data_IF_052244835367
#
_entry.id   IF_052244835367
#
_cell.length_a   1.000
_cell.length_b   1.000
_cell.length_c   1.000
_cell.angle_alpha   90.00
_cell.angle_beta   90.00
_cell.angle_gamma   90.00
#
_symmetry.space_group_name_H-M   'P 1'
#
loop_
_entity.id
_entity.type
_entity.pdbx_description
1 polymer ?
#
# COMPACT_ATOMS: atom_id res chain seq x y z
N UNK A 1 21.18 -1.52 -3.12
CA UNK A 1 20.00 -1.54 -1.65
C UNK A 1 19.73 0.20 -1.93
N UNK A 2 18.56 0.96 -2.73
CA UNK A 2 18.21 2.18 -2.79
C UNK A 2 17.16 2.26 -1.39
N UNK A 3 17.82 3.78 -1.36
CA UNK A 3 17.45 4.49 0.10
C UNK A 3 15.82 3.72 0.60
N UNK A 4 16.17 3.74 2.11
CA UNK A 4 15.25 3.62 3.29
C UNK A 4 14.84 5.10 3.61
N UNK A 5 13.91 6.03 4.12
CA UNK A 5 13.58 7.08 4.48
C UNK A 5 13.24 6.88 6.04
N UNK A 6 13.30 7.90 6.55
CA UNK A 6 12.52 8.66 7.83
C UNK A 6 12.27 10.33 7.53
N UNK A 7 11.16 10.18 7.53
CA UNK A 7 10.44 11.00 7.60
C UNK A 7 11.21 12.42 8.11
N UNK A 8 11.55 13.80 7.39
CA UNK A 8 11.68 14.80 7.46
C UNK A 8 10.71 15.41 8.98
N UNK A 9 10.91 15.79 9.72
CA UNK A 9 10.65 16.42 11.09
C UNK A 9 9.68 17.82 9.91
N UNK A 10 8.55 17.71 10.35
CA UNK A 10 7.34 18.54 8.86
C UNK A 10 7.26 19.26 10.06
N UNK A 11 7.44 20.65 9.31
CA UNK A 11 7.14 21.88 9.40
C UNK A 11 6.06 22.58 10.66
N UNK A 12 5.15 21.51 10.37
CA UNK A 12 4.08 21.89 11.47
C UNK A 12 2.96 20.50 11.29
N UNK A 13 3.66 19.66 12.29
CA UNK A 13 2.91 17.74 12.11
C UNK A 13 1.22 18.08 12.64
N UNK A 14 0.70 19.19 13.37
CA UNK A 14 -0.24 18.81 13.22
C UNK A 14 -1.59 19.61 12.34
N UNK A 15 -1.40 19.76 11.05
CA UNK A 15 -1.80 19.77 9.66
C UNK A 15 -2.12 18.41 8.93
N UNK A 16 -1.11 17.77 9.06
CA UNK A 16 -0.93 16.59 7.63
C UNK A 16 -1.07 15.01 8.46
N UNK A 17 -0.50 14.80 9.54
CA UNK A 17 -1.52 13.46 10.42
C UNK A 17 -2.33 13.36 11.11
N UNK A 18 -3.32 13.28 10.36
CA UNK A 18 -5.39 12.47 11.15
C UNK A 18 -4.77 11.52 12.08
N UNK A 19 -4.44 10.48 11.05
CA UNK A 19 -4.34 9.17 11.17
C UNK A 19 -3.08 8.16 11.59
N UNK A 20 -2.96 7.21 12.23
CA UNK A 20 -1.81 6.32 12.52
C UNK A 20 -0.96 7.16 12.72
N UNK A 21 -0.90 7.55 14.42
CA UNK A 21 -0.26 8.23 14.91
C UNK A 21 0.09 6.73 16.30
N UNK A 22 -0.60 6.14 16.51
CA UNK A 22 -0.90 4.82 17.63
C UNK A 22 -0.29 3.74 16.98
N UNK A 23 0.32 2.84 17.24
CA UNK A 23 0.93 1.72 17.13
C UNK A 23 -0.02 0.89 16.78
N UNK A 24 -0.92 0.59 17.19
CA UNK A 24 -1.92 -0.76 16.67
C UNK A 24 -2.63 0.14 15.65
N UNK A 25 -2.97 1.57 14.97
CA UNK A 25 -3.35 1.99 13.64
C UNK A 25 -2.79 1.20 12.58
N UNK A 26 -3.67 1.23 11.25
CA UNK A 26 -2.73 1.46 10.11
C UNK A 26 -1.73 2.77 9.87
N UNK A 27 -0.50 2.24 9.40
CA UNK A 27 0.28 3.44 8.68
C UNK A 27 -0.65 3.88 7.43
N UNK A 28 -0.63 5.00 7.08
CA UNK A 28 -1.18 5.80 6.07
C UNK A 28 -0.07 6.79 5.44
N UNK A 29 -1.10 7.70 4.70
CA UNK A 29 -0.41 8.76 4.14
C UNK A 29 1.24 8.72 3.30
N UNK A 30 1.37 7.41 2.69
CA UNK A 30 2.14 6.98 1.88
C UNK A 30 2.12 6.90 0.59
N UNK A 31 3.22 6.88 -0.23
CA UNK A 31 3.39 6.91 -1.82
C UNK A 31 4.00 5.31 -2.26
N UNK A 32 2.39 4.95 -3.25
CA UNK A 32 2.99 3.65 -3.64
C UNK A 32 4.80 3.48 -3.48
N UNK A 33 5.59 3.94 -4.09
CA UNK A 33 6.79 3.95 -3.96
C UNK A 33 7.46 3.39 -2.98
N UNK A 34 6.97 4.27 -1.55
CA UNK A 34 7.29 4.30 -0.57
C UNK A 34 6.81 2.84 0.24
N UNK A 35 5.52 2.81 -0.01
CA UNK A 35 5.41 1.08 0.25
C UNK A 35 5.99 -0.10 -0.04
N UNK A 36 6.57 0.42 -1.52
CA UNK A 36 7.12 -1.01 -2.05
C UNK A 36 8.58 -0.76 -1.98
N UNK A 37 9.34 0.75 -0.88
CA UNK A 37 10.65 0.38 -0.19
C UNK A 37 10.83 0.11 1.02
N UNK A 38 9.68 0.20 1.93
CA UNK A 38 9.42 0.06 3.01
C UNK A 38 9.15 -1.92 3.13
N UNK A 39 8.59 -2.59 1.89
CA UNK A 39 8.86 -4.15 1.55
C UNK A 39 10.30 -4.44 0.90
N UNK A 40 10.77 -3.64 0.63
CA UNK A 40 12.28 -4.20 0.30
C UNK A 40 13.39 -4.31 1.50
N UNK A 41 13.10 -2.36 2.21
CA UNK A 41 13.62 -2.88 3.78
C UNK A 41 13.35 -4.26 4.47
N UNK A 42 11.90 -4.28 4.92
CA UNK A 42 11.52 -5.59 5.16
C UNK A 42 12.45 -6.58 4.77
N UNK A 43 12.35 -6.63 3.44
CA UNK A 43 13.25 -8.05 2.94
C UNK A 43 14.82 -8.25 3.28
N UNK A 44 15.48 -6.75 3.11
CA UNK A 44 16.74 -6.70 3.96
C UNK A 44 16.92 -6.89 5.28
N UNK A 45 15.79 -6.39 6.28
CA UNK A 45 15.79 -6.87 7.59
C UNK A 45 15.74 -8.39 7.84
N UNK A 46 14.76 -8.49 7.64
CA UNK A 46 14.77 -9.92 7.92
C UNK A 46 15.03 -11.48 6.78
N UNK A 47 15.56 -11.00 5.96
CA UNK A 47 15.94 -11.93 5.13
C UNK A 47 14.82 -12.97 3.97
N UNK A 48 13.97 -12.73 4.11
CA UNK A 48 12.82 -13.27 3.65
C UNK A 48 11.93 -12.00 2.66
N UNK A 49 11.38 -12.21 1.73
CA UNK A 49 11.05 -11.46 0.34
C UNK A 49 9.83 -10.88 0.66
N UNK A 50 9.30 -9.66 0.42
CA UNK A 50 7.97 -9.33 0.52
C UNK A 50 8.06 -8.19 -0.17
N UNK A 51 6.97 -8.31 -0.74
CA UNK A 51 6.22 -7.19 -1.64
C UNK A 51 4.33 -6.50 -1.57
N UNK A 52 4.39 -5.53 -2.18
CA UNK A 52 3.23 -5.22 -2.43
C UNK A 52 2.15 -6.71 -3.23
N UNK A 53 1.02 -6.60 -2.87
CA UNK A 53 -0.04 -7.67 -3.77
C UNK A 53 0.07 -6.86 -5.39
N UNK A 54 -0.41 -7.37 -5.96
CA UNK A 54 -0.59 -7.70 -7.44
C UNK A 54 -2.20 -7.60 -7.22
N UNK A 55 -2.99 -6.46 -7.99
CA UNK A 55 -4.46 -6.56 -7.50
C UNK A 55 -5.39 -7.40 -7.67
N UNK A 56 -5.01 -8.42 -8.72
CA UNK A 56 -5.76 -9.56 -8.70
C UNK A 56 -5.55 -10.64 -7.42
N UNK A 57 -4.36 -10.51 -6.82
CA UNK A 57 -4.17 -11.70 -5.54
C UNK A 57 -4.67 -10.92 -4.45
N UNK A 58 -5.03 -9.23 -4.88
CA UNK A 58 -5.76 -8.69 -3.23
C UNK A 58 -7.23 -9.00 -3.41
N UNK A 59 -7.81 -8.75 -4.90
CA UNK A 59 -9.14 -9.12 -4.93
C UNK A 59 -9.41 -10.24 -4.36
N UNK A 60 -8.50 -11.54 -5.20
CA UNK A 60 -8.55 -12.59 -5.06
C UNK A 60 -9.06 -12.67 -2.94
N UNK A 61 -7.18 -13.01 -2.34
CA UNK A 61 -7.58 -12.61 -0.48
C UNK A 61 -8.88 -12.05 -0.56
N UNK A 62 -9.27 -10.39 -0.84
CA UNK A 62 -10.79 -9.83 -0.22
C UNK A 62 -11.78 -10.46 -0.09
N UNK A 63 -12.04 -11.19 -1.72
CA UNK A 63 -13.45 -12.31 -1.41
C UNK A 63 -13.40 -13.36 -1.11
N UNK A 64 -11.95 -14.55 -0.52
CA UNK A 64 -11.69 -14.92 0.09
C UNK A 64 -12.81 -16.39 -0.02
N UNK A 65 -13.33 -16.61 -1.35
CA UNK A 65 -13.83 -17.26 -1.72
C UNK A 65 -15.63 -17.26 -2.27
N UNK A 66 -16.21 -15.66 -1.33
CA UNK A 66 -17.15 -15.40 -2.27
C UNK A 66 -17.28 -14.59 -3.63
N UNK A 67 -18.69 -14.21 -3.80
CA UNK A 67 -18.90 -14.05 -5.52
C UNK A 67 -19.56 -12.64 -5.29
N UNK A 68 -19.97 -12.42 -4.02
CA UNK A 68 -21.28 -10.92 -3.57
C UNK A 68 -20.11 -9.88 -3.52
N UNK A 69 -20.55 -8.59 -3.83
CA UNK A 69 -19.58 -7.12 -3.61
C UNK A 69 -19.24 -7.18 -2.32
N UNK A 70 -19.02 -7.80 -1.37
CA UNK A 70 -18.55 -7.68 0.27
C UNK A 70 -18.09 -9.71 0.47
N UNK A 71 -16.89 -9.47 1.24
CA UNK A 71 -16.48 -10.88 1.82
C UNK A 71 -17.60 -11.57 2.51
N UNK A 72 -18.53 -10.72 3.67
CA UNK A 72 -19.84 -10.92 4.05
C UNK A 72 -20.55 -11.42 3.96
N UNK A 73 -21.08 -11.46 2.59
CA UNK A 73 -22.02 -12.05 1.61
C UNK A 73 -23.31 -10.91 1.66
N UNK A 74 -23.97 -10.02 2.86
CA UNK A 74 -24.41 -9.14 2.32
C UNK A 74 -24.34 -7.86 3.32
N UNK A 75 -25.03 -6.48 2.57
CA UNK A 75 -24.74 -5.35 3.00
C UNK A 75 -24.98 -4.77 4.36
N UNK A 76 -25.87 -5.43 4.98
CA UNK A 76 -26.82 -5.39 6.64
C UNK A 76 -25.97 -5.25 7.68
N UNK A 77 -24.94 -6.63 7.17
CA UNK A 77 -23.52 -6.90 8.39
C UNK A 77 -22.35 -6.35 7.65
N UNK A 78 -22.31 -5.22 6.77
CA UNK A 78 -21.05 -4.35 6.51
C UNK A 78 -20.31 -3.94 7.75
N UNK A 79 -20.93 -3.15 7.92
CA UNK A 79 -20.12 -2.28 9.45
C UNK A 79 -19.76 -3.27 10.54
N UNK A 80 -20.01 -4.81 10.64
CA UNK A 80 -19.56 -5.50 11.54
C UNK A 80 -18.27 -6.74 11.02
N UNK A 81 -18.03 -6.00 9.63
CA UNK A 81 -16.80 -6.07 9.04
C UNK A 81 -15.40 -4.80 8.26
N UNK A 82 -16.62 -3.96 8.61
CA UNK A 82 -15.63 -2.90 8.23
C UNK A 82 -15.50 -1.78 8.96
N UNK A 83 -14.94 -1.00 8.87
CA UNK A 83 -14.84 0.92 9.35
C UNK A 83 -15.14 1.81 7.96
N UNK A 84 -15.98 2.47 7.75
CA UNK A 84 -16.91 3.25 6.74
C UNK A 84 -17.02 4.41 7.29
N UNK A 85 -17.23 5.38 6.38
CA UNK A 85 -18.25 6.78 7.08
C UNK A 85 -19.29 7.35 7.79
N UNK A 86 -19.91 5.91 7.91
CA UNK A 86 -21.04 5.66 8.82
C UNK A 86 -20.97 5.38 10.74
N UNK A 87 -19.61 4.67 9.93
CA UNK A 87 -19.35 4.42 11.79
C UNK A 87 -17.68 4.23 11.93
N UNK A 88 -16.82 5.06 11.53
CA UNK A 88 -15.57 5.56 11.65
C UNK A 88 -15.32 6.47 12.13
N UNK A 89 -16.14 7.13 12.94
CA UNK A 89 -15.96 8.46 13.82
C UNK A 89 -15.13 9.93 12.72
N UNK A 90 -14.94 9.58 11.30
CA UNK A 90 -13.92 9.88 10.65
C UNK A 90 -12.21 9.95 11.18
N UNK A 91 -12.33 8.86 11.48
CA UNK A 91 -10.94 8.77 11.44
C UNK A 91 -10.10 6.47 10.85
N UNK A 92 -9.41 6.75 11.24
CA UNK A 92 -8.94 5.08 10.97
C UNK A 92 -9.00 4.31 12.97
N UNK A 93 -8.94 3.30 12.78
CA UNK A 93 -9.28 2.46 13.88
C UNK A 93 -8.04 1.20 14.13
N UNK A 94 -8.12 0.76 14.92
CA UNK A 94 -6.78 -0.35 15.66
C UNK A 94 -7.19 -1.32 14.53
N UNK A 95 -6.08 -2.23 13.96
CA UNK A 95 -6.18 -3.23 12.81
C UNK A 95 -7.01 -4.34 13.79
N UNK A 96 -8.09 -5.16 12.51
CA UNK A 96 -8.51 -6.56 13.57
C UNK A 96 -9.75 -6.12 14.13
N UNK A 97 -10.32 -5.01 14.44
CA UNK A 97 -11.11 -4.85 15.41
C UNK A 97 -12.42 -5.57 14.57
N UNK A 98 -12.80 -5.08 13.53
CA UNK A 98 -14.05 -6.12 12.99
C UNK A 98 -13.77 -7.32 12.43
N UNK A 99 -14.71 -7.62 12.43
CA UNK A 99 -14.91 -9.31 11.80
C UNK A 99 -13.92 -9.62 10.59
N UNK A 100 -13.40 -10.40 11.05
CA UNK A 100 -12.49 -10.77 9.62
C UNK A 100 -13.18 -11.76 8.44
N UNK A 101 -12.52 -11.73 6.63
CA UNK A 101 -13.04 -12.22 5.87
C UNK A 101 -12.88 -14.02 6.52
N UNK A 102 -13.57 -14.83 5.27
CA UNK A 102 -13.69 -16.02 5.37
C UNK A 102 -12.11 -17.00 5.55
N UNK A 103 -11.03 -15.92 5.23
CA UNK A 103 -9.68 -16.63 5.61
C UNK A 103 -9.07 -16.28 6.59
N UNK A 104 -9.49 -15.20 7.15
CA UNK A 104 -9.28 -14.65 8.65
C UNK A 104 -8.61 -13.30 8.70
N UNK A 105 -8.64 -12.92 7.16
CA UNK A 105 -7.86 -11.59 7.00
C UNK A 105 -8.60 -10.29 7.51
N UNK A 106 -8.42 -9.25 8.20
CA UNK A 106 -8.89 -8.23 9.18
C UNK A 106 -9.46 -6.99 7.84
N UNK A 107 -9.89 -6.09 7.49
CA UNK A 107 -9.72 -4.92 7.50
C UNK A 107 -9.35 -4.81 5.73
N UNK A 108 -10.24 -6.34 5.14
CA UNK A 108 -10.28 -5.93 3.76
C UNK A 108 -11.41 -4.85 3.20
N UNK A 109 -12.13 -4.33 4.06
CA UNK A 109 -13.16 -3.62 3.62
C UNK A 109 -12.99 -2.03 4.56
N UNK A 110 -13.19 -1.28 4.53
CA UNK A 110 -12.64 -0.17 4.74
C UNK A 110 -11.57 0.25 5.85
N UNK A 111 -11.40 0.58 6.73
CA UNK A 111 -10.55 1.74 7.98
C UNK A 111 -8.98 2.46 6.83
N UNK A 112 -8.51 1.58 6.20
CA UNK A 112 -7.40 2.58 4.88
C UNK A 112 -8.01 1.48 3.81
N UNK A 113 -7.79 2.04 2.49
CA UNK A 113 -7.52 2.18 1.24
C UNK A 113 -5.83 1.26 1.10
N UNK A 114 -5.82 0.32 0.56
CA UNK A 114 -4.55 -0.40 0.19
C UNK A 114 -4.34 -0.21 -0.91
N UNK A 115 -2.49 0.12 -0.81
CA UNK A 115 -1.68 -0.08 -2.04
C UNK A 115 -1.66 -1.31 -2.97
N UNK A 116 -2.34 -1.19 -4.01
CA UNK A 116 -1.29 -2.76 -5.10
C UNK A 116 -0.72 -2.29 -5.84
N UNK A 117 0.12 -2.98 -6.47
CA UNK A 117 1.29 -3.17 -7.42
C UNK A 117 0.84 -2.13 -8.67
N UNK A 118 -0.78 -2.35 -9.78
CA UNK A 118 -0.95 -1.93 -10.21
C UNK A 118 -1.81 -0.85 -10.83
N UNK A 119 -1.26 -0.57 -11.79
CA UNK A 119 -1.88 0.66 -13.08
C UNK A 119 -2.96 0.76 -12.86
N UNK A 120 -4.20 1.81 -12.85
CA UNK A 120 -5.74 1.68 -13.33
C UNK A 120 -5.75 2.38 -14.84
N UNK A 121 -6.07 2.09 -15.09
CA UNK A 121 -6.17 1.53 -16.99
C UNK A 121 -7.45 1.67 -17.63
N UNK A 122 -7.99 2.52 -18.18
CA UNK A 122 -9.44 2.78 -18.93
C UNK A 122 -9.87 1.28 -19.53
N UNK A 123 -8.99 0.30 -20.01
CA UNK A 123 -9.39 -0.83 -20.49
C UNK A 123 -9.88 -1.73 -18.99
N UNK A 124 -9.56 -1.72 -17.97
CA UNK A 124 -9.58 -2.16 -16.94
C UNK A 124 -9.01 -3.53 -16.89
N UNK A 125 -9.70 -4.44 -16.65
CA UNK A 125 -9.77 -5.76 -17.23
C UNK A 125 -9.41 -6.76 -18.38
N UNK A 126 -9.59 -5.94 -19.26
CA UNK A 126 -9.58 -6.60 -20.81
C UNK A 126 -8.39 -7.29 -21.48
N UNK A 127 -7.35 -6.77 -21.08
CA UNK A 127 -6.08 -7.32 -21.24
C UNK A 127 -6.03 -8.37 -21.06
N UNK A 128 -6.26 -8.29 -19.42
CA UNK A 128 -5.85 -9.95 -18.88
C UNK A 128 -7.15 -10.82 -19.29
N UNK A 129 -7.98 -10.73 -19.55
CA UNK A 129 -9.50 -11.32 -19.97
C UNK A 129 -8.97 -12.07 -21.49
N UNK A 130 -8.43 -11.08 -22.32
CA UNK A 130 -8.03 -11.49 -23.56
C UNK A 130 -6.57 -12.44 -23.90
N UNK A 131 -6.03 -12.78 -22.73
CA UNK A 131 -4.75 -13.93 -22.46
C UNK A 131 -5.85 -15.49 -22.30
N UNK A 132 -4.84 -16.03 -23.09
CA UNK A 132 -4.97 -17.54 -22.68
C UNK A 132 -5.41 -17.49 -21.22
N UNK A 133 -6.49 -18.44 -20.52
CA UNK A 133 -6.59 -18.68 -19.41
C UNK A 133 -6.39 -20.12 -19.14
N UNK A 134 -5.82 -20.07 -17.47
CA UNK A 134 -6.01 -19.20 -16.22
C UNK A 134 -4.61 -18.42 -16.66
N UNK A 135 -4.91 -17.01 -16.65
CA UNK A 135 -3.72 -16.30 -16.57
C UNK A 135 -3.00 -15.87 -14.89
N UNK A 136 -1.69 -16.18 -14.25
CA UNK A 136 -0.80 -15.76 -13.32
C UNK A 136 -1.77 -14.42 -12.68
N UNK A 137 -1.56 -13.95 -11.20
CA UNK A 137 -1.76 -12.82 -10.80
C UNK A 137 -0.08 -11.98 -11.33
N UNK A 138 1.00 -12.55 -11.96
CA UNK A 138 1.95 -11.61 -11.65
C UNK A 138 1.77 -11.48 -13.72
N UNK A 139 1.73 -12.36 -14.34
CA UNK A 139 0.75 -12.21 -15.75
C UNK A 139 -0.17 -10.95 -16.34
N UNK A 140 -1.00 -10.68 -14.96
CA UNK A 140 -2.05 -9.95 -15.04
C UNK A 140 -1.80 -8.55 -14.97
N UNK A 141 -0.51 -8.37 -13.91
CA UNK A 141 -0.20 -7.36 -13.50
C UNK A 141 0.23 -6.44 -14.91
N UNK A 142 -0.51 -4.88 -14.21
CA UNK A 142 0.06 -3.30 -15.33
C UNK A 142 0.78 -2.81 -14.40
N UNK A 143 2.14 -2.80 -14.98
CA UNK A 143 3.19 -2.19 -14.46
C UNK A 143 3.02 -0.51 -14.32
N UNK A 144 3.20 0.69 -13.49
CA UNK A 144 3.03 1.70 -13.93
C UNK A 144 4.08 2.22 -14.71
N UNK A 145 3.17 3.33 -15.60
CA UNK A 145 4.08 3.88 -16.24
C UNK A 145 4.15 5.42 -15.56
N UNK A 146 3.32 6.12 -15.17
CA UNK A 146 3.48 7.36 -14.72
C UNK A 146 2.97 7.15 -13.27
N UNK A 147 3.47 8.70 -12.83
CA UNK A 147 2.76 8.88 -11.05
C UNK A 147 1.03 8.99 -10.61
N UNK A 148 0.87 8.59 -12.13
CA UNK A 148 -0.61 9.54 -11.89
C UNK A 148 -1.38 7.69 -12.07
N UNK A 149 -2.42 7.26 -11.35
CA UNK A 149 -3.60 6.61 -11.88
C UNK A 149 -2.90 4.72 -11.31
N UNK A 150 -2.33 4.99 -10.00
CA UNK A 150 -2.05 3.93 -9.42
C UNK A 150 -2.86 3.43 -8.82
N UNK A 151 -3.42 2.46 -8.61
CA UNK A 151 -4.23 1.48 -8.09
C UNK A 151 -4.31 1.71 -6.79
N UNK A 152 -5.52 1.67 -5.48
CA UNK A 152 -5.88 1.39 -4.33
C UNK A 152 -6.58 0.56 -4.47
N UNK A 153 -7.07 -0.01 -3.16
CA UNK A 153 -8.34 -1.07 -3.08
C UNK A 153 -8.76 -1.19 -1.88
N UNK A 154 -9.88 -1.95 -1.50
CA UNK A 154 -10.67 -1.85 -0.58
C UNK A 154 -11.49 -1.01 0.89
N UNK A 155 -11.13 0.28 -0.03
CA UNK A 155 -11.78 2.03 0.65
C UNK A 155 -11.36 2.45 1.86
N UNK A 156 -11.52 3.14 2.23
CA UNK A 156 -11.16 3.76 3.58
C UNK A 156 -12.25 4.41 4.31
N UNK A 157 -12.18 5.45 5.92
CA UNK A 157 -13.06 5.46 6.42
C UNK A 157 -13.61 6.35 6.44
N UNK A 158 -13.05 6.89 5.14
CA UNK A 158 -14.46 8.18 5.09
C UNK A 158 -15.04 7.41 3.88
N UNK A 159 -15.06 6.43 2.83
CA UNK A 159 -15.88 6.06 1.82
C UNK A 159 -17.42 5.35 2.63
N UNK A 160 -17.89 5.68 1.45
CA UNK A 160 -19.22 4.78 1.36
C UNK A 160 -18.99 3.30 1.27
N UNK A 161 -19.93 2.16 1.53
CA UNK A 161 -20.15 0.99 0.92
C UNK A 161 -19.90 0.30 -0.18
N UNK A 162 -20.34 1.46 -0.84
CA UNK A 162 -20.00 1.11 -2.53
C UNK A 162 -18.68 1.23 -2.85
N UNK A 163 -17.80 1.76 -2.31
CA UNK A 163 -16.79 2.23 -2.73
C UNK A 163 -15.48 1.30 -1.92
N UNK A 164 -15.85 0.28 -0.91
CA UNK A 164 -15.50 -0.70 -0.04
C UNK A 164 -15.83 -2.31 -0.33
N UNK A 165 -16.24 -1.92 -1.68
CA UNK A 165 -16.59 -3.42 -2.07
C UNK A 165 -15.13 -4.38 -2.65
N UNK A 166 -15.44 -5.61 -2.69
CA UNK A 166 -13.96 -6.26 -2.87
C UNK A 166 -13.64 -6.16 -4.54
N UNK A 167 -13.91 -5.74 -5.68
CA UNK A 167 -14.07 -5.12 -6.75
C UNK A 167 -14.24 -3.73 -6.84
N UNK A 168 -14.02 -2.73 -5.71
CA UNK A 168 -13.86 -1.03 -5.88
C UNK A 168 -12.49 -0.93 -6.15
N UNK A 169 -11.95 -0.13 -7.12
CA UNK A 169 -10.93 0.60 -7.87
C UNK A 169 -10.76 2.14 -7.68
N UNK A 170 -9.61 2.40 -7.34
CA UNK A 170 -9.35 3.92 -6.98
C UNK A 170 -8.09 3.85 -7.40
N UNK A 171 -7.76 5.05 -8.51
CA UNK A 171 -6.33 5.68 -8.86
C UNK A 171 -6.44 6.60 -8.20
N UNK A 172 -4.68 6.54 -8.48
CA UNK A 172 -3.85 8.15 -7.41
C UNK A 172 -4.28 8.74 -8.47
N UNK A 173 -4.26 10.19 -7.87
CA UNK A 173 -3.95 11.46 -8.74
C UNK A 173 -2.63 12.17 -7.63
N UNK A 174 -1.46 11.98 -8.12
CA UNK A 174 -0.09 12.21 -7.82
C UNK A 174 -0.08 14.26 -6.99
N UNK A 175 -0.19 14.62 -7.99
CA UNK A 175 -0.33 15.94 -7.80
C UNK A 175 -1.39 16.88 -7.21
N UNK A 176 -2.83 16.14 -7.14
CA UNK A 176 -3.53 17.00 -5.89
C UNK A 176 -3.70 16.13 -4.69
N UNK A 177 -2.98 14.58 -4.60
CA UNK A 177 -2.58 14.23 -3.45
C UNK A 177 -1.62 14.91 -2.42
N UNK A 178 -0.85 15.60 -3.35
CA UNK A 178 0.52 16.33 -2.90
C UNK A 178 0.13 17.75 -2.41
N UNK A 179 -0.95 18.39 -3.35
CA UNK A 179 -1.58 19.42 -3.81
C UNK A 179 -0.51 20.74 -2.16
N UNK A 180 -1.27 20.28 -1.08
CA UNK A 180 -1.11 20.91 -0.14
C UNK A 180 0.52 20.84 0.59
N UNK A 181 1.33 20.20 -0.06
CA UNK A 181 2.69 19.53 0.14
C UNK A 181 3.87 20.59 0.43
N UNK A 182 4.45 21.21 1.37
CA UNK A 182 5.11 22.81 1.08
C UNK A 182 6.09 22.58 0.49
N UNK A 183 6.63 21.34 0.15
CA UNK A 183 8.22 21.45 -0.53
C UNK A 183 8.47 21.58 -1.76
N UNK A 184 9.29 22.31 -1.89
CA UNK A 184 9.72 21.83 -3.93
C UNK A 184 10.70 21.46 -4.21
N UNK A 185 11.07 20.52 -4.96
CA UNK A 185 10.41 19.64 -5.01
C UNK A 185 8.88 19.06 -4.58
N UNK A 186 8.11 18.70 -4.49
CA UNK A 186 6.92 17.53 -3.50
C UNK A 186 7.68 16.57 -3.26
N UNK A 187 7.13 15.83 -2.20
CA UNK A 187 7.88 14.41 -1.58
C UNK A 187 7.42 13.47 -2.35
N UNK A 188 8.39 12.82 -2.77
CA UNK A 188 8.42 11.28 -3.46
C UNK A 188 8.03 10.34 -2.56
N UNK A 189 8.05 10.52 -1.16
CA UNK A 189 7.42 9.40 -0.41
C UNK A 189 5.93 9.14 0.63
N UNK A 190 5.69 10.85 0.46
CA UNK A 190 4.65 10.96 1.45
C UNK A 190 3.44 12.22 0.44
N UNK A 191 2.26 11.57 0.62
CA UNK A 191 0.91 12.56 0.20
C UNK A 191 0.60 13.33 1.68
N UNK A 192 -0.21 14.38 1.64
CA UNK A 192 -0.70 15.31 2.34
C UNK A 192 -1.53 15.88 1.88
N UNK A 193 -2.67 15.40 1.16
CA UNK A 193 -4.10 15.75 0.89
C UNK A 193 -5.09 14.68 1.07
N UNK A 194 -6.46 14.59 1.18
CA UNK A 194 -7.48 13.17 0.78
C UNK A 194 -7.60 13.00 -0.18
N UNK A 195 -7.79 12.08 -1.04
CA UNK A 195 -8.13 10.92 0.24
C UNK A 195 -7.19 10.27 0.25
N UNK A 196 -5.80 10.56 0.08
CA UNK A 196 -4.47 9.67 0.30
C UNK A 196 -4.38 9.65 1.66
N UNK A 197 -4.73 10.01 2.76
CA UNK A 197 -4.18 10.66 4.13
C UNK A 197 -5.65 8.86 5.04
N UNK A 198 -5.87 8.60 3.93
CA UNK A 198 -6.62 7.39 4.10
C UNK A 198 -6.14 5.90 3.84
N UNK A 199 -4.89 6.16 3.32
CA UNK A 199 -4.57 5.05 1.95
C UNK A 199 -3.41 4.38 2.73
N UNK A 200 -3.23 3.07 2.87
CA UNK A 200 -2.05 2.88 3.75
C UNK A 200 -1.60 1.26 2.65
N UNK A 201 -1.21 0.25 3.22
CA UNK A 201 -0.28 -0.79 3.07
C UNK A 201 -1.06 -2.03 3.07
N UNK A 202 -0.37 -3.31 2.50
CA UNK A 202 -0.71 -4.85 3.07
C UNK A 202 0.52 -5.43 2.45
N UNK A 203 0.99 -6.54 3.09
CA UNK A 203 2.25 -6.85 2.41
C UNK A 203 2.22 -8.28 1.73
N UNK A 204 2.45 -9.19 1.19
CA UNK A 204 2.55 -10.18 0.73
C UNK A 204 4.11 -10.99 0.93
N UNK A 205 4.17 -11.89 1.28
CA UNK A 205 5.32 -12.88 1.54
C UNK A 205 4.84 -14.07 0.39
N UNK A 206 5.58 -13.85 -0.76
CA UNK A 206 4.64 -15.13 -1.62
C UNK A 206 5.60 -16.49 -1.12
N UNK A 207 5.11 -17.18 -1.50
CA UNK A 207 5.13 -19.11 -1.21
C UNK A 207 6.76 -19.16 -2.31
N UNK A 208 5.98 -18.90 -3.74
CA UNK A 208 7.13 -18.51 -4.98
C UNK A 208 8.16 -17.61 -4.58
N UNK A 209 9.30 -17.39 -4.81
CA UNK A 209 10.06 -16.50 -4.49
C UNK A 209 10.52 -15.75 -5.85
N UNK A 210 11.02 -14.84 -6.39
CA UNK A 210 11.88 -14.85 -7.50
C UNK A 210 13.13 -14.69 -7.41
N UNK A 211 13.69 -15.86 -8.40
CA UNK A 211 14.62 -16.32 -8.23
C UNK A 211 16.30 -15.75 -8.92
N UNK A 212 15.94 -14.42 -9.25
CA UNK A 212 16.75 -13.64 -9.68
C UNK A 212 16.96 -11.94 -8.80
N UNK A 213 18.12 -11.54 -8.51
CA UNK A 213 17.79 -9.90 -8.35
C UNK A 213 16.82 -9.29 -9.09
N UNK A 214 17.33 -9.25 -10.87
CA UNK A 214 16.32 -8.54 -11.35
C UNK A 214 15.00 -8.51 -11.58
N UNK A 215 14.48 -9.82 -11.10
CA UNK A 215 12.87 -10.30 -10.85
C UNK A 215 12.58 -9.83 -9.70
N UNK A 216 13.43 -9.82 -8.46
CA UNK A 216 12.93 -9.07 -7.00
C UNK A 216 13.21 -7.64 -7.01
N UNK A 217 14.20 -7.25 -7.91
CA UNK A 217 13.89 -5.55 -7.94
C UNK A 217 12.66 -5.05 -8.94
N UNK A 218 12.34 -5.94 -9.81
CA UNK A 218 11.52 -5.41 -10.57
C UNK A 218 10.06 -4.63 -9.57
N UNK A 219 10.01 -5.61 -8.34
CA UNK A 219 8.94 -5.20 -7.01
C UNK A 219 9.36 -3.89 -6.48
N UNK A 220 10.37 -3.13 -6.57
CA UNK A 220 10.80 -2.42 -5.72
C UNK A 220 11.54 -1.25 -6.48
N UNK A 221 11.96 -1.07 -7.44
CA UNK A 221 12.75 0.04 -8.44
C UNK A 221 11.61 1.00 -8.76
N UNK A 222 12.36 2.09 -9.14
CA UNK A 222 11.53 2.90 -9.42
C UNK A 222 10.60 2.57 -10.63
N UNK A 223 9.45 3.37 -10.84
CA UNK A 223 8.87 3.01 -12.32
C UNK A 223 9.41 3.81 -13.07
N UNK A 224 9.58 4.94 -12.78
CA UNK A 224 9.84 6.06 -13.34
C UNK A 224 11.06 7.03 -13.12
N UNK A 225 11.40 7.79 -13.69
CA UNK A 225 13.16 8.73 -13.91
C UNK A 225 12.74 9.61 -12.60
N UNK A 226 11.58 10.34 -12.90
CA UNK A 226 11.27 11.09 -12.17
C UNK A 226 11.69 10.46 -10.11
N UNK A 227 10.76 10.00 -10.04
CA UNK A 227 11.27 9.11 -8.62
C UNK A 227 12.75 9.35 -8.58
N UNK A 228 13.66 8.69 -9.07
CA UNK A 228 14.94 8.35 -8.57
C UNK A 228 15.31 9.28 -8.81
N UNK A 229 15.55 10.31 -9.48
CA UNK A 229 16.00 11.99 -9.31
C UNK A 229 15.74 12.47 -8.19
N UNK A 230 14.47 12.40 -7.88
CA UNK A 230 13.86 13.17 -6.75
C UNK A 230 14.93 12.49 -5.14
N UNK A 231 14.38 11.27 -5.22
CA UNK A 231 15.01 10.33 -4.29
C UNK A 231 16.41 10.78 -4.34
N UNK A 232 17.28 10.68 -5.45
CA UNK A 232 18.53 11.05 -5.30
C UNK A 232 18.98 12.20 -4.37
N UNK A 233 18.32 12.93 -5.21
CA UNK A 233 18.17 14.77 -4.84
C UNK A 233 18.34 14.83 -3.27
N UNK A 234 17.24 14.49 -2.86
CA UNK A 234 17.06 14.33 -1.44
C UNK A 234 17.95 13.41 -0.39
N UNK A 235 18.43 12.40 -0.94
CA UNK A 235 20.03 11.61 -0.33
C UNK A 235 20.75 12.49 -0.48
N UNK A 236 21.10 12.97 -1.73
CA UNK A 236 22.25 13.92 -1.16
C UNK A 236 22.60 15.20 -0.44
N UNK A 237 21.34 15.86 -0.67
CA UNK A 237 21.02 17.03 0.52
C UNK A 237 21.17 16.68 2.18
N UNK A 238 21.15 15.47 2.52
CA UNK A 238 21.25 14.53 3.48
C UNK A 238 19.84 14.74 4.31
N UNK A 239 18.28 14.62 3.36
CA UNK A 239 17.47 14.51 3.94
C UNK A 239 16.83 13.23 3.22
N UNK A 240 17.67 11.89 3.43
CA UNK A 240 17.08 10.48 3.26
C UNK A 240 18.31 9.37 3.52
N UNK A 241 18.12 8.68 4.22
CA UNK A 241 19.26 7.46 4.19
C UNK A 241 19.04 6.61 3.78
N UNK A 242 20.47 5.34 3.59
CA UNK A 242 20.64 4.39 2.58
C UNK A 242 20.85 3.37 3.28
N UNK A 243 20.38 2.04 3.62
CA UNK A 243 20.59 1.04 4.57
C UNK A 243 19.33 0.74 5.48
N UNK A 244 19.65 0.33 6.57
CA UNK A 244 18.85 0.05 7.20
C UNK A 244 18.85 1.22 8.73
N UNK A 245 17.28 1.94 8.76
CA UNK A 245 17.21 2.96 10.05
C UNK A 245 17.73 3.17 11.54
N UNK A 246 18.45 1.66 11.62
CA UNK A 246 19.37 1.51 12.65
C UNK A 246 19.85 0.13 13.03
N UNK A 247 21.05 0.25 13.04
CA UNK A 247 22.07 -0.55 13.25
C UNK A 247 22.00 -2.13 13.76
N UNK A 248 21.11 -1.40 15.18
CA UNK A 248 20.72 -2.39 15.86
C UNK A 248 19.59 -3.78 15.34
N UNK A 249 18.90 -2.92 14.62
CA UNK A 249 17.72 -3.56 14.18
C UNK A 249 17.59 -5.04 13.94
N UNK A 250 18.77 -5.40 12.88
CA UNK A 250 18.78 -6.59 12.18
C UNK A 250 19.15 -7.68 13.51
N UNK A 251 19.79 -7.25 14.64
CA UNK A 251 20.12 -8.46 15.44
C UNK A 251 18.99 -8.90 16.38
N UNK A 252 17.89 -7.49 16.45
CA UNK A 252 17.13 -7.72 17.59
C UNK A 252 15.68 -8.17 16.82
N UNK A 253 15.65 -8.02 15.33
CA UNK A 253 14.74 -9.03 14.59
C UNK A 253 14.81 -10.13 14.72
N UNK A 254 16.23 -10.83 14.95
CA UNK A 254 16.86 -12.17 14.89
C UNK A 254 16.16 -12.63 16.27
N UNK A 255 16.89 -11.63 17.01
CA UNK A 255 16.36 -12.49 18.92
C UNK A 255 14.78 -12.27 18.93
N UNK A 256 13.78 -11.36 18.29
CA UNK A 256 12.68 -12.06 18.46
C UNK A 256 11.78 -13.06 17.34
N UNK A 257 12.43 -13.46 16.51
CA UNK A 257 12.35 -15.02 15.93
C UNK A 257 11.95 -13.91 14.18
N UNK A 258 11.67 -13.00 14.05
CA UNK A 258 11.40 -12.46 12.83
C UNK A 258 11.92 -12.38 11.45
N UNK A 259 13.76 -12.40 11.72
CA UNK A 259 14.72 -12.30 10.78
C UNK A 259 15.23 -14.07 10.94
N UNK A 260 16.02 -14.23 9.66
CA UNK A 260 16.45 -15.37 9.26
C UNK A 260 18.18 -15.22 9.66
#
# INVERSE_FOLDING_TARGET
>A
VDAVTAPSALYDPTTTFINGEEPQQPAVTMTQYSARQYTKWLTGLTGRFYRLPAEAEWEYACRAGTTSPFSCNDTDSFGDYAWFVENSDDTTHPVGEKKPNPWGLFDMHGNVSEWVIDEMTEDGYARAAAQPQPVTAEESIRWPTDLESRVVRGGAYFDEPSQCRSAARRGSEDEAWKDVDPNLPKSPFWYTEEPALGIGMRLVRPVDIPSTTEEKSQWWKADIESIEFDVNDRVSQGRGARGIADESLPKEAKELGFAE
#
